data_IF_029448838821
#
_entry.id   IF_029448838821
#
_cell.length_a   1.000
_cell.length_b   1.000
_cell.length_c   1.000
_cell.angle_alpha   90.00
_cell.angle_beta   90.00
_cell.angle_gamma   90.00
#
_symmetry.space_group_name_H-M   'P 1'
#
loop_
_entity.id
_entity.type
_entity.pdbx_description
1 polymer ?
#
# COMPACT_ATOMS: atom_id res chain seq x y z
N UNK A 1 13.60 21.28 -5.16
CA UNK A 1 12.94 20.35 -5.26
C UNK A 1 12.82 19.77 -4.04
N UNK A 2 11.11 19.84 -3.32
CA UNK A 2 10.85 19.42 -2.10
C UNK A 2 11.28 17.98 -2.41
N UNK A 3 11.49 16.76 -1.34
CA UNK A 3 11.36 15.15 -1.25
C UNK A 3 10.25 14.58 -1.62
N UNK A 4 9.56 15.03 -1.50
CA UNK A 4 7.93 14.98 -2.08
C UNK A 4 7.78 14.80 -3.57
N UNK A 5 8.07 15.97 -4.47
CA UNK A 5 8.51 15.38 -5.66
C UNK A 5 9.05 14.88 -6.09
N UNK A 6 10.30 14.28 -5.40
CA UNK A 6 10.76 13.22 -6.27
C UNK A 6 10.73 11.79 -5.92
N UNK A 7 9.90 11.77 -4.57
CA UNK A 7 9.16 10.52 -4.26
C UNK A 7 7.96 10.47 -5.43
N UNK A 8 7.75 11.47 -5.92
CA UNK A 8 6.40 11.35 -6.75
C UNK A 8 7.27 10.74 -8.36
N UNK A 9 8.48 11.11 -8.47
CA UNK A 9 8.39 11.01 -9.70
C UNK A 9 9.01 9.69 -9.47
N UNK A 10 9.83 8.81 -8.26
CA UNK A 10 9.51 7.33 -8.24
C UNK A 10 8.66 6.62 -8.41
N UNK A 11 7.69 7.05 -7.77
CA UNK A 11 6.05 6.00 -8.02
C UNK A 11 5.41 5.91 -9.15
N UNK A 12 5.99 7.28 -10.18
CA UNK A 12 4.96 7.32 -11.42
C UNK A 12 5.32 5.90 -12.28
N UNK A 13 4.54 5.42 -12.50
CA UNK A 13 4.57 4.08 -13.54
C UNK A 13 5.02 2.67 -12.75
N UNK A 14 4.88 2.82 -11.25
CA UNK A 14 5.03 1.26 -10.30
C UNK A 14 3.36 0.99 -10.37
N UNK A 15 3.36 -0.05 -11.21
CA UNK A 15 1.96 -1.04 -11.92
C UNK A 15 1.68 -1.80 -10.34
N UNK A 16 2.60 -2.11 -9.48
CA UNK A 16 2.34 -3.00 -8.37
C UNK A 16 3.47 -2.62 -7.41
N UNK A 17 2.41 -1.99 -6.02
CA UNK A 17 2.98 -2.03 -4.51
C UNK A 17 3.05 -3.34 -3.79
N UNK A 18 3.51 -3.64 -3.28
CA UNK A 18 3.50 -4.65 -2.27
C UNK A 18 3.45 -4.07 -0.42
N UNK A 19 2.36 -4.71 -0.50
CA UNK A 19 1.60 -3.46 1.19
C UNK A 19 2.14 -4.96 1.70
N UNK A 20 2.52 -4.93 2.46
CA UNK A 20 3.03 -5.39 3.91
C UNK A 20 2.65 -5.33 5.30
N UNK A 21 2.05 -6.30 5.49
CA UNK A 21 1.13 -6.03 7.05
C UNK A 21 1.01 -7.43 8.09
N UNK A 22 0.77 -6.99 9.01
CA UNK A 22 0.59 -8.05 10.20
C UNK A 22 -0.92 -8.56 10.17
N UNK A 23 -0.80 -9.53 10.05
CA UNK A 23 -1.95 -10.89 9.62
C UNK A 23 -2.81 -11.14 10.89
N UNK A 24 -3.82 -11.70 11.22
CA UNK A 24 -4.95 -11.98 12.33
C UNK A 24 -4.11 -12.52 13.25
N UNK A 25 -3.16 -13.34 13.08
CA UNK A 25 -2.16 -14.58 13.51
C UNK A 25 -1.05 -13.85 14.16
N UNK A 26 -0.78 -12.77 14.03
CA UNK A 26 0.29 -11.56 14.12
C UNK A 26 1.59 -12.02 13.38
N UNK A 27 1.45 -12.62 12.32
CA UNK A 27 2.72 -13.14 11.34
C UNK A 27 2.80 -11.67 10.15
N UNK A 28 3.41 -11.55 9.71
CA UNK A 28 3.51 -10.67 8.43
C UNK A 28 3.35 -11.31 6.95
N UNK A 29 2.51 -10.79 6.39
CA UNK A 29 1.83 -10.89 5.31
C UNK A 29 2.64 -9.88 4.32
N UNK A 30 2.31 -10.61 3.54
CA UNK A 30 2.40 -9.09 1.71
C UNK A 30 1.33 -9.50 0.65
N UNK A 31 0.96 -8.37 0.00
CA UNK A 31 -0.08 -9.02 -1.08
C UNK A 31 0.25 -7.47 -2.14
N UNK A 32 0.48 -7.76 -3.23
CA UNK A 32 0.57 -6.92 -4.50
C UNK A 32 -0.96 -6.50 -4.77
N UNK A 33 -0.72 -5.09 -4.54
CA UNK A 33 -1.92 -4.32 -5.11
C UNK A 33 -1.78 -3.25 -5.79
N UNK A 34 -1.97 -3.28 -6.62
CA UNK A 34 -2.45 -2.56 -7.83
C UNK A 34 -2.14 -0.79 -7.58
N UNK A 35 -1.25 0.35 -8.32
CA UNK A 35 -1.66 1.50 -7.85
C UNK A 35 -2.21 2.05 -8.63
N UNK A 36 -3.14 3.54 -8.74
CA UNK A 36 -3.91 4.07 -9.86
C UNK A 36 -3.23 5.17 -10.49
N UNK A 37 -2.97 5.57 -11.50
CA UNK A 37 -2.39 6.49 -11.86
C UNK A 37 -2.91 7.53 -11.77
N UNK A 38 -2.39 8.29 -10.79
CA UNK A 38 -3.31 9.72 -10.15
C UNK A 38 -1.72 10.37 -9.40
N UNK A 39 -1.51 11.24 -9.65
CA UNK A 39 -1.07 12.47 -8.96
C UNK A 39 -0.27 12.45 -7.63
N UNK A 40 0.61 11.49 -6.93
CA UNK A 40 0.88 11.32 -5.76
C UNK A 40 1.02 13.08 -4.88
N UNK A 41 0.17 12.82 -3.98
CA UNK A 41 0.12 14.17 -3.13
C UNK A 41 0.67 13.90 -1.77
N UNK A 42 1.07 12.53 -1.22
CA UNK A 42 1.53 12.17 -0.28
C UNK A 42 0.53 10.62 0.28
N UNK A 43 -0.56 10.29 -0.73
CA UNK A 43 -1.27 9.42 -0.18
C UNK A 43 -1.13 8.47 -1.44
N UNK A 44 -1.41 6.83 -1.03
CA UNK A 44 -1.37 5.99 -2.30
C UNK A 44 -3.00 5.59 -1.51
N UNK A 45 -3.84 5.11 -2.93
CA UNK A 45 -4.61 4.34 -3.02
C UNK A 45 -4.99 2.93 -3.26
N UNK A 46 -5.53 1.97 -3.08
CA UNK A 46 -5.69 0.85 -3.14
C UNK A 46 -7.05 0.41 -3.20
N UNK A 47 -7.97 -0.40 -3.68
CA UNK A 47 -9.05 -0.69 -3.81
C UNK A 47 -8.79 -2.37 -3.70
N UNK A 48 -9.60 -2.58 -2.45
CA UNK A 48 -9.33 -4.16 -1.49
C UNK A 48 -10.62 -4.98 -1.34
N UNK A 49 -10.82 -6.33 -1.33
CA UNK A 49 -12.30 -6.59 -1.49
C UNK A 49 -12.14 -6.82 0.10
N UNK A 50 -13.19 -6.53 0.61
CA UNK A 50 -13.80 -6.87 2.43
C UNK A 50 -13.54 -8.31 2.65
N UNK A 51 -13.81 -9.27 1.65
CA UNK A 51 -13.38 -10.57 2.20
C UNK A 51 -11.54 -10.78 1.68
N UNK A 52 -10.76 -10.10 1.50
CA UNK A 52 -9.10 -10.28 1.71
C UNK A 52 -8.62 -10.67 3.14
N UNK A 53 -7.56 -11.03 3.55
CA UNK A 53 -6.75 -11.35 4.61
C UNK A 53 -6.32 -10.04 4.24
N UNK A 54 -5.35 -9.19 3.92
CA UNK A 54 -5.02 -7.60 3.70
C UNK A 54 -6.67 -6.77 4.36
N UNK A 55 -7.09 -6.87 3.80
CA UNK A 55 -8.46 -5.91 4.24
C UNK A 55 -8.83 -6.49 5.95
N UNK A 56 -9.25 -7.75 5.92
CA UNK A 56 -9.80 -7.87 7.33
C UNK A 56 -8.70 -7.84 8.57
N UNK A 57 -7.64 -7.59 8.15
CA UNK A 57 -6.57 -7.63 9.16
C UNK A 57 -6.38 -6.11 9.77
N UNK A 58 -6.08 -4.83 8.60
CA UNK A 58 -6.20 -3.38 8.94
C UNK A 58 -7.15 -3.24 9.81
N UNK A 59 -7.83 -3.43 10.21
CA UNK A 59 -8.34 -2.96 11.38
C UNK A 59 -8.37 -3.58 12.71
N UNK A 60 -7.34 -4.41 12.83
CA UNK A 60 -6.78 -4.94 13.97
C UNK A 60 -5.65 -4.15 14.32
N UNK A 61 -4.06 -4.11 13.23
CA UNK A 61 -2.89 -3.53 12.71
C UNK A 61 -3.61 -2.70 11.38
N UNK A 62 -3.11 -1.40 11.75
CA UNK A 62 -3.59 -0.52 10.41
C UNK A 62 -2.14 0.40 9.92
N UNK A 63 -0.67 -0.52 10.76
CA UNK A 63 0.62 0.01 10.29
C UNK A 63 0.46 -1.41 8.90
N UNK A 64 1.29 -0.61 7.88
CA UNK A 64 1.58 -1.13 6.71
C UNK A 64 2.85 -0.97 6.22
N UNK A 65 3.52 -1.41 5.42
CA UNK A 65 5.00 -1.01 4.50
C UNK A 65 4.53 -1.41 3.31
N UNK A 66 4.99 -0.01 2.12
CA UNK A 66 5.28 -0.47 0.79
C UNK A 66 6.11 -0.32 0.27
N UNK A 67 6.57 -1.59 -0.81
CA UNK A 67 7.58 -2.37 -1.23
C UNK A 67 7.05 -2.13 -3.22
#
# INVERSE_FOLDING_TARGET
>A
MTDINKVAELVRGIKFALVTFVNHEGHLHAAPMTTQDKEFDGTVWFIGSKSSDLVRSIPGNNQVNLG
#
